data_IF_073662711113
#
_entry.id   IF_073662711113
#
_cell.length_a   1.000
_cell.length_b   1.000
_cell.length_c   1.000
_cell.angle_alpha   90.00
_cell.angle_beta   90.00
_cell.angle_gamma   90.00
#
_symmetry.space_group_name_H-M   'P 1'
#
loop_
_entity.id
_entity.type
_entity.pdbx_description
1 polymer ?
#
# COMPACT_ATOMS: atom_id res chain seq x y z
N UNK A 1 77.80 -18.17 28.54
CA UNK A 1 76.46 -18.62 27.80
C UNK A 1 75.94 -17.46 27.38
N UNK A 2 75.26 -17.43 26.42
CA UNK A 2 74.81 -16.35 25.29
C UNK A 2 73.57 -16.99 24.59
N UNK A 3 72.54 -16.99 25.25
CA UNK A 3 71.16 -16.92 24.96
C UNK A 3 70.67 -16.39 23.73
N UNK A 4 70.26 -17.01 22.59
CA UNK A 4 69.66 -16.54 21.21
C UNK A 4 68.21 -16.67 21.94
N UNK A 5 67.58 -15.34 21.32
CA UNK A 5 66.39 -15.32 21.34
C UNK A 5 65.52 -15.28 19.91
N UNK A 6 65.43 -16.21 19.80
CA UNK A 6 64.43 -16.30 18.40
C UNK A 6 63.28 -15.54 18.54
N UNK A 7 62.91 -14.29 17.90
CA UNK A 7 61.76 -13.81 17.35
C UNK A 7 61.05 -14.39 16.33
N UNK A 8 60.37 -14.85 16.38
CA UNK A 8 58.57 -16.08 15.52
C UNK A 8 58.22 -14.64 15.23
N UNK A 9 58.36 -14.59 13.85
CA UNK A 9 57.73 -13.20 13.18
C UNK A 9 56.19 -13.83 12.18
N UNK A 10 55.20 -14.05 13.37
CA UNK A 10 53.72 -14.60 12.37
C UNK A 10 53.30 -13.17 11.78
N UNK A 11 53.95 -13.92 10.12
CA UNK A 11 52.95 -13.31 8.94
C UNK A 11 51.83 -13.51 9.03
N UNK A 12 50.86 -12.68 9.24
CA UNK A 12 49.24 -13.37 9.29
C UNK A 12 49.23 -12.47 7.54
N UNK A 13 49.24 -13.38 6.92
CA UNK A 13 48.81 -13.66 5.58
C UNK A 13 47.22 -13.15 5.60
N UNK A 14 46.91 -12.06 5.44
CA UNK A 14 44.87 -11.98 5.28
C UNK A 14 45.17 -12.89 3.33
N UNK A 15 44.55 -13.67 3.86
CA UNK A 15 43.74 -14.03 1.88
C UNK A 15 42.72 -13.20 2.30
N UNK A 16 42.51 -12.40 1.12
CA UNK A 16 41.87 -12.01 0.75
C UNK A 16 41.34 -12.57 -0.63
N UNK A 17 40.19 -13.92 -0.24
CA UNK A 17 39.37 -14.40 -1.10
C UNK A 17 38.51 -13.23 -1.95
N UNK A 18 38.76 -13.47 -2.93
CA UNK A 18 38.44 -12.28 -4.17
C UNK A 18 36.66 -13.12 -3.79
N UNK A 19 35.82 -11.70 -3.43
CA UNK A 19 34.26 -11.75 -2.97
C UNK A 19 33.97 -12.26 -4.64
N UNK A 20 33.66 -13.56 -5.14
CA UNK A 20 33.03 -13.71 -5.97
C UNK A 20 32.00 -13.22 -5.57
N UNK A 21 30.98 -11.98 -5.95
CA UNK A 21 29.63 -12.11 -6.55
C UNK A 21 29.22 -13.05 -7.10
N UNK A 22 28.28 -13.61 -6.83
CA UNK A 22 27.80 -14.79 -7.56
C UNK A 22 26.83 -13.99 -8.74
N UNK A 23 26.32 -13.97 -9.75
CA UNK A 23 25.93 -13.69 -10.97
C UNK A 23 24.44 -13.83 -10.69
N UNK A 24 23.90 -12.36 -10.67
CA UNK A 24 22.45 -12.26 -10.69
C UNK A 24 21.54 -12.69 -11.68
N UNK A 25 20.48 -13.63 -11.71
CA UNK A 25 19.82 -14.11 -12.43
C UNK A 25 18.22 -13.84 -12.22
N UNK A 26 17.50 -12.96 -13.05
CA UNK A 26 16.11 -12.31 -13.13
C UNK A 26 15.18 -13.77 -14.12
N UNK A 27 14.45 -14.47 -13.93
CA UNK A 27 13.21 -14.79 -14.43
C UNK A 27 11.72 -14.11 -14.64
N UNK A 28 11.89 -14.27 -16.25
CA UNK A 28 10.50 -13.33 -16.71
C UNK A 28 9.39 -14.40 -17.24
N UNK A 29 8.28 -14.38 -16.86
CA UNK A 29 6.86 -15.21 -16.69
C UNK A 29 6.15 -14.32 -17.52
N UNK A 30 5.57 -14.75 -18.85
CA UNK A 30 4.32 -13.43 -19.12
C UNK A 30 3.91 -14.25 -20.79
N UNK A 31 3.61 -13.00 -21.17
CA UNK A 31 2.93 -13.12 -22.38
C UNK A 31 3.53 -12.25 -23.47
N UNK A 32 2.91 -12.26 -24.69
CA UNK A 32 3.46 -11.11 -25.61
C UNK A 32 4.35 -10.30 -25.38
N UNK A 33 3.87 -9.39 -24.49
CA UNK A 33 4.17 -7.73 -23.79
C UNK A 33 5.86 -8.13 -23.61
N UNK A 34 5.83 -9.21 -22.66
CA UNK A 34 7.28 -9.50 -22.07
C UNK A 34 7.79 -9.94 -23.02
N UNK A 35 7.51 -11.28 -24.12
CA UNK A 35 8.27 -11.64 -25.26
C UNK A 35 8.58 -10.75 -26.43
N UNK A 36 8.32 -9.27 -26.14
CA UNK A 36 8.87 -7.99 -26.57
C UNK A 36 7.58 -7.65 -28.47
N UNK A 37 6.75 -8.26 -28.29
CA UNK A 37 5.33 -7.63 -28.98
C UNK A 37 5.25 -6.44 -28.92
N UNK A 38 5.38 -5.68 -30.14
CA UNK A 38 4.77 -4.03 -30.88
C UNK A 38 6.63 -3.44 -30.45
N UNK A 39 7.55 -4.27 -29.86
CA UNK A 39 8.45 -3.46 -30.22
C UNK A 39 9.56 -3.70 -31.38
N UNK A 40 9.87 -2.79 -32.68
CA UNK A 40 10.58 -2.70 -33.32
C UNK A 40 11.61 -1.82 -33.67
N UNK A 41 12.84 -2.45 -33.69
CA UNK A 41 13.92 -3.64 -33.25
C UNK A 41 13.46 -3.88 -32.09
N UNK A 42 13.48 -5.23 -32.11
CA UNK A 42 13.06 -6.35 -30.66
C UNK A 42 13.60 -5.94 -29.57
N UNK A 43 14.79 -5.40 -29.86
CA UNK A 43 15.59 -4.86 -28.76
C UNK A 43 15.29 -3.53 -28.56
N UNK A 44 14.05 -2.76 -28.59
CA UNK A 44 13.61 -1.97 -28.18
C UNK A 44 12.25 -2.38 -26.90
N UNK A 45 12.47 -3.92 -26.66
CA UNK A 45 11.43 -4.27 -25.76
C UNK A 45 11.70 -4.09 -24.61
N UNK A 46 11.41 -3.74 -23.51
CA UNK A 46 11.10 -3.58 -21.90
C UNK A 46 12.52 -4.68 -21.34
N UNK A 47 11.68 -6.14 -21.58
CA UNK A 47 12.83 -7.15 -21.04
C UNK A 47 14.27 -6.89 -21.58
N UNK A 48 14.61 -6.49 -23.08
CA UNK A 48 15.82 -6.28 -24.17
C UNK A 48 16.47 -5.57 -23.18
N UNK A 49 15.59 -3.75 -23.06
CA UNK A 49 16.12 -2.90 -22.50
C UNK A 49 16.77 -3.20 -21.05
N UNK A 50 16.01 -3.73 -20.23
CA UNK A 50 16.21 -4.37 -18.62
C UNK A 50 17.71 -4.74 -19.11
N UNK A 51 17.58 -5.91 -19.86
CA UNK A 51 19.08 -6.58 -19.80
C UNK A 51 19.95 -5.92 -20.47
N UNK A 52 20.40 -4.62 -21.09
CA UNK A 52 21.12 -4.19 -21.83
C UNK A 52 21.09 -3.05 -20.73
N UNK A 53 20.41 -2.80 -19.93
CA UNK A 53 20.80 -1.46 -18.51
C UNK A 53 22.07 -2.19 -17.90
N UNK A 54 21.98 -3.49 -17.37
CA UNK A 54 22.59 -4.40 -16.59
C UNK A 54 24.29 -4.58 -16.88
N UNK A 55 24.43 -4.73 -18.28
CA UNK A 55 25.88 -4.75 -19.02
C UNK A 55 26.40 -3.59 -19.24
N UNK A 56 25.25 -2.44 -18.47
CA UNK A 56 26.18 -1.29 -18.61
C UNK A 56 26.71 -0.57 -17.58
N UNK A 57 26.10 -0.84 -16.24
CA UNK A 57 26.44 -0.30 -14.94
C UNK A 57 26.84 -1.22 -14.05
N UNK A 58 26.92 -2.50 -14.49
CA UNK A 58 28.22 -3.15 -13.71
C UNK A 58 29.36 -3.05 -13.24
N UNK A 59 30.09 -1.96 -13.11
CA UNK A 59 31.27 -1.76 -12.73
C UNK A 59 31.86 -2.87 -12.35
N UNK A 60 31.26 -3.65 -11.72
CA UNK A 60 31.45 -4.60 -10.34
C UNK A 60 32.05 -5.98 -11.58
N UNK A 61 31.74 -6.13 -12.65
CA UNK A 61 32.23 -7.42 -13.64
C UNK A 61 30.83 -8.87 -13.74
N UNK A 62 29.74 -7.99 -12.91
CA UNK A 62 28.72 -9.21 -12.79
C UNK A 62 27.72 -8.90 -13.63
N UNK A 63 27.90 -9.99 -14.75
CA UNK A 63 26.68 -9.48 -15.55
C UNK A 63 25.52 -10.74 -14.69
N UNK A 64 24.59 -9.44 -14.79
CA UNK A 64 23.13 -10.12 -14.69
C UNK A 64 22.44 -10.48 -15.64
N UNK A 65 21.89 -11.96 -15.59
CA UNK A 65 21.29 -12.51 -16.79
C UNK A 65 19.59 -12.60 -16.47
N UNK A 66 18.84 -12.38 -17.83
CA UNK A 66 17.66 -12.34 -17.76
C UNK A 66 17.45 -13.46 -18.47
N UNK A 67 16.43 -14.63 -18.03
CA UNK A 67 15.55 -15.61 -18.62
C UNK A 67 14.34 -16.09 -18.99
N UNK A 68 14.30 -14.85 -19.98
CA UNK A 68 12.65 -14.57 -20.77
C UNK A 68 12.22 -16.16 -21.27
N UNK A 69 11.16 -16.04 -20.54
CA UNK A 69 10.25 -17.29 -20.86
C UNK A 69 8.68 -16.83 -21.40
N UNK A 70 8.68 -15.49 -21.40
CA UNK A 70 7.24 -15.31 -21.85
C UNK A 70 7.00 -15.37 -23.32
N UNK A 71 5.77 -15.90 -23.26
CA UNK A 71 5.38 -16.44 -24.80
C UNK A 71 3.50 -16.02 -25.36
N UNK A 72 3.84 -15.19 -26.52
CA UNK A 72 2.83 -14.69 -27.05
C UNK A 72 1.22 -15.51 -26.78
N UNK A 73 0.49 -14.62 -26.49
CA UNK A 73 -0.46 -15.68 -26.39
C UNK A 73 -1.20 -16.06 -24.56
N UNK A 74 0.08 -16.51 -23.69
CA UNK A 74 -0.34 -16.70 -22.52
C UNK A 74 -1.09 -16.47 -21.89
N UNK A 75 -1.72 -17.36 -20.78
CA UNK A 75 -2.37 -17.12 -20.03
C UNK A 75 -2.04 -17.15 -18.66
N UNK A 76 -2.46 -16.66 -17.11
CA UNK A 76 -1.47 -16.71 -15.87
C UNK A 76 -1.57 -18.60 -15.98
N UNK A 77 -2.55 -19.25 -16.51
CA UNK A 77 -2.68 -20.93 -16.03
C UNK A 77 -1.26 -21.88 -16.49
N UNK A 78 -0.72 -21.14 -18.00
CA UNK A 78 0.70 -21.48 -18.39
C UNK A 78 1.45 -21.75 -17.35
N UNK A 79 1.87 -20.55 -16.04
CA UNK A 79 2.79 -20.38 -15.16
C UNK A 79 1.98 -21.38 -14.25
N UNK A 80 1.14 -21.92 -14.10
CA UNK A 80 1.18 -23.00 -12.82
C UNK A 80 2.00 -23.51 -12.77
N UNK A 81 2.28 -24.41 -11.20
CA UNK A 81 3.30 -25.77 -11.32
C UNK A 81 2.86 -26.96 -12.18
N UNK A 82 3.75 -27.43 -13.24
CA UNK A 82 3.53 -28.77 -13.76
C UNK A 82 3.27 -29.83 -13.17
N UNK A 83 1.83 -30.33 -13.65
CA UNK A 83 0.90 -31.10 -13.12
C UNK A 83 -0.04 -30.24 -12.96
N UNK A 84 -0.44 -28.97 -12.71
CA UNK A 84 -1.38 -28.77 -11.74
C UNK A 84 -2.81 -28.53 -13.41
N UNK A 85 -4.24 -29.00 -13.07
CA UNK A 85 -5.32 -28.98 -14.07
C UNK A 85 -6.29 -28.23 -13.68
N UNK A 86 -6.84 -27.60 -14.58
CA UNK A 86 -7.75 -26.93 -14.25
C UNK A 86 -9.01 -26.91 -15.04
N UNK A 87 -10.05 -27.84 -15.05
CA UNK A 87 -11.42 -27.87 -15.94
C UNK A 87 -11.19 -26.80 -16.91
N UNK A 88 -11.75 -26.83 -18.53
CA UNK A 88 -11.52 -25.74 -19.62
C UNK A 88 -10.57 -25.07 -19.15
N UNK A 89 -9.36 -24.89 -18.87
CA UNK A 89 -8.11 -24.10 -18.60
C UNK A 89 -7.06 -24.88 -19.24
N UNK A 90 -6.30 -23.88 -19.95
CA UNK A 90 -5.31 -24.40 -20.45
C UNK A 90 -3.80 -25.12 -19.63
N UNK A 91 -3.38 -26.68 -19.69
CA UNK A 91 -2.53 -26.99 -18.75
C UNK A 91 -1.04 -26.11 -18.26
N UNK A 92 -0.06 -26.42 -17.49
CA UNK A 92 0.95 -25.01 -17.69
C UNK A 92 1.67 -25.74 -18.60
N UNK A 93 2.84 -24.77 -19.16
CA UNK A 93 3.87 -25.04 -19.76
C UNK A 93 5.19 -25.50 -19.20
N UNK A 94 5.77 -26.88 -19.48
CA UNK A 94 7.33 -27.19 -18.30
C UNK A 94 8.55 -26.29 -18.56
N UNK A 95 8.00 -25.50 -19.72
CA UNK A 95 9.69 -24.31 -20.15
C UNK A 95 8.67 -23.21 -19.98
N UNK A 96 8.10 -22.69 -19.57
CA UNK A 96 7.61 -21.42 -19.26
C UNK A 96 6.66 -21.16 -17.82
N UNK A 97 6.90 -22.03 -16.69
CA UNK A 97 6.34 -21.98 -15.43
C UNK A 97 7.21 -21.92 -13.61
N UNK A 98 6.56 -22.12 -12.82
CA UNK A 98 6.93 -22.12 -11.68
C UNK A 98 7.65 -23.22 -11.48
N UNK A 99 8.02 -24.39 -11.46
CA UNK A 99 8.32 -25.66 -12.04
C UNK A 99 9.73 -25.04 -12.25
N UNK A 100 9.64 -24.81 -13.74
CA UNK A 100 10.40 -24.70 -14.46
C UNK A 100 11.78 -23.67 -13.45
N UNK A 101 11.08 -22.60 -13.18
CA UNK A 101 12.43 -21.54 -12.68
C UNK A 101 12.70 -21.65 -11.09
N UNK A 102 12.10 -22.75 -10.26
CA UNK A 102 12.49 -23.31 -9.35
C UNK A 102 13.43 -24.48 -9.46
N UNK A 103 13.21 -25.11 -10.68
CA UNK A 103 14.60 -25.85 -10.91
C UNK A 103 15.73 -25.88 -11.62
N UNK A 104 15.45 -24.46 -12.59
CA UNK A 104 16.77 -23.92 -13.25
C UNK A 104 18.20 -23.75 -12.43
N UNK A 105 19.71 -24.09 -12.74
CA UNK A 105 20.79 -23.80 -12.20
C UNK A 105 21.02 -23.14 -13.22
N UNK A 106 22.17 -22.20 -12.83
CA UNK A 106 21.21 -21.04 -11.40
C UNK A 106 19.83 -21.18 -10.97
N UNK A 107 19.51 -20.97 -10.42
CA UNK A 107 18.49 -20.79 -9.85
C UNK A 107 18.46 -18.71 -9.65
N UNK A 108 17.19 -18.40 -10.17
CA UNK A 108 16.54 -17.05 -10.42
C UNK A 108 16.09 -16.33 -8.83
N UNK A 109 17.35 -15.63 -9.08
CA UNK A 109 17.25 -13.98 -7.30
C UNK A 109 15.79 -13.54 -7.55
N UNK A 110 15.42 -12.95 -8.78
CA UNK A 110 14.26 -12.59 -8.81
C UNK A 110 13.08 -12.92 -10.13
N UNK A 111 12.35 -13.17 -9.76
CA UNK A 111 10.81 -13.30 -10.93
C UNK A 111 10.10 -12.17 -11.21
N UNK A 112 10.00 -11.83 -12.37
CA UNK A 112 8.53 -10.38 -12.63
C UNK A 112 8.00 -11.72 -13.53
N UNK A 113 6.39 -11.22 -13.13
CA UNK A 113 5.13 -12.16 -13.97
C UNK A 113 4.63 -10.71 -14.80
N UNK A 114 4.31 -11.28 -15.73
CA UNK A 114 3.55 -10.24 -16.56
C UNK A 114 3.03 -10.82 -17.33
N UNK A 115 1.27 -10.92 -16.76
CA UNK A 115 0.10 -11.14 -17.85
C UNK A 115 -0.69 -10.29 -17.98
N UNK A 116 -0.51 -9.19 -18.74
CA UNK A 116 -1.45 -8.22 -19.10
C UNK A 116 -2.71 -7.78 -19.12
N UNK A 117 -3.04 -8.71 -19.96
CA UNK A 117 -4.63 -8.41 -20.47
C UNK A 117 -4.96 -10.21 -21.14
N UNK A 118 -4.46 -11.65 -21.52
CA UNK A 118 -5.29 -12.21 -21.90
C UNK A 118 -6.09 -12.95 -21.06
N UNK A 119 -5.91 -13.17 -19.85
CA UNK A 119 -7.11 -14.15 -19.01
C UNK A 119 -8.72 -13.50 -19.26
N UNK A 120 -8.76 -12.10 -18.98
CA UNK A 120 -9.81 -11.00 -19.39
C UNK A 120 -10.48 -11.11 -20.65
N UNK A 121 -9.43 -11.10 -21.61
CA UNK A 121 -10.05 -11.50 -23.12
C UNK A 121 -10.43 -12.54 -23.29
N UNK A 122 -9.86 -13.63 -22.89
CA UNK A 122 -10.46 -15.07 -22.77
C UNK A 122 -11.58 -15.62 -21.78
N UNK A 123 -12.15 -14.47 -21.34
CA UNK A 123 -13.42 -14.33 -20.54
C UNK A 123 -13.07 -15.35 -19.39
N UNK A 124 -11.54 -15.34 -18.82
CA UNK A 124 -11.54 -15.77 -17.17
C UNK A 124 -11.91 -14.55 -16.26
N UNK A 125 -12.46 -15.36 -15.34
CA UNK A 125 -13.01 -14.48 -14.05
C UNK A 125 -11.74 -13.70 -13.66
N UNK A 126 -11.92 -12.44 -13.27
CA UNK A 126 -10.72 -12.03 -12.62
C UNK A 126 -10.36 -12.34 -11.33
N UNK A 127 -10.76 -12.93 -10.65
CA UNK A 127 -10.91 -13.96 -9.33
C UNK A 127 -9.98 -14.50 -9.65
N UNK A 128 -9.71 -15.69 -10.57
CA UNK A 128 -9.16 -16.64 -11.01
C UNK A 128 -7.38 -15.98 -11.46
N UNK A 129 -7.39 -15.50 -12.47
CA UNK A 129 -6.37 -14.20 -12.48
C UNK A 129 -5.24 -14.01 -11.04
N UNK A 130 -6.18 -13.30 -10.30
CA UNK A 130 -5.88 -13.37 -9.03
C UNK A 130 -5.20 -14.39 -8.41
N UNK A 131 -5.63 -15.10 -8.22
CA UNK A 131 -5.65 -16.32 -7.22
C UNK A 131 -4.36 -16.99 -8.15
N UNK A 132 -4.28 -17.03 -9.03
CA UNK A 132 -2.80 -17.94 -9.91
C UNK A 132 -1.86 -16.43 -10.02
N UNK A 133 -1.77 -15.02 -9.69
CA UNK A 133 -0.89 -14.28 -9.29
C UNK A 133 -0.37 -14.48 -7.65
N UNK A 134 -1.46 -14.76 -7.37
CA UNK A 134 -1.14 -14.85 -5.63
C UNK A 134 -0.27 -16.04 -4.99
N UNK A 135 -0.60 -17.31 -6.20
CA UNK A 135 -0.03 -18.68 -5.76
C UNK A 135 1.13 -18.56 -6.42
N UNK A 136 1.28 -17.96 -8.19
CA UNK A 136 2.90 -17.97 -8.61
C UNK A 136 3.58 -16.71 -7.46
N UNK A 137 3.18 -15.58 -6.71
CA UNK A 137 3.77 -14.62 -5.47
C UNK A 137 4.43 -15.69 -4.30
N UNK A 138 3.19 -16.29 -3.66
CA UNK A 138 3.40 -17.30 -2.85
C UNK A 138 4.39 -18.00 -2.93
N UNK A 139 4.82 -19.28 -4.09
CA UNK A 139 5.60 -19.84 -4.36
C UNK A 139 7.27 -19.79 -4.70
N UNK A 140 7.32 -18.37 -5.35
CA UNK A 140 8.35 -17.68 -5.55
C UNK A 140 8.90 -17.36 -4.18
N UNK A 141 8.19 -16.68 -3.46
CA UNK A 141 9.23 -15.79 -2.39
C UNK A 141 9.38 -16.81 -0.86
N UNK A 142 7.93 -18.01 -0.77
CA UNK A 142 8.50 -19.03 -0.09
C UNK A 142 9.73 -20.04 -0.24
N UNK A 143 10.45 -19.82 -1.67
CA UNK A 143 11.39 -20.54 -1.74
C UNK A 143 12.50 -19.27 -2.13
N UNK A 144 12.80 -18.34 -1.17
CA UNK A 144 13.51 -17.36 -1.26
C UNK A 144 14.03 -16.43 -2.70
N UNK A 145 12.71 -16.22 -3.57
CA UNK A 145 13.14 -15.77 -5.17
C UNK A 145 12.04 -14.79 -4.88
N UNK A 146 12.32 -13.41 -5.40
CA UNK A 146 11.50 -12.24 -5.20
C UNK A 146 10.82 -11.85 -6.20
N UNK A 147 9.67 -12.02 -6.30
CA UNK A 147 8.60 -11.94 -7.17
C UNK A 147 7.94 -10.50 -7.42
N UNK A 148 8.20 -10.50 -8.61
CA UNK A 148 7.32 -8.73 -8.85
C UNK A 148 6.20 -9.42 -9.76
N UNK A 149 5.26 -8.20 -9.66
CA UNK A 149 3.82 -8.76 -10.42
C UNK A 149 3.67 -7.60 -11.17
N UNK A 150 3.35 -7.39 -12.52
CA UNK A 150 2.95 -6.53 -13.22
C UNK A 150 1.13 -6.21 -13.37
N UNK A 151 1.15 -4.73 -13.34
CA UNK A 151 -0.76 -4.39 -13.33
C UNK A 151 -0.99 -5.08 -15.12
N UNK A 152 -2.58 -5.05 -14.78
CA UNK A 152 -2.94 -5.35 -16.68
C UNK A 152 -2.09 -4.19 -17.30
N UNK A 153 -2.51 -3.94 -18.39
CA UNK A 153 -2.26 -3.13 -19.40
C UNK A 153 -3.61 -2.83 -20.05
N UNK A 154 -4.00 -1.42 -20.68
CA UNK A 154 -4.95 -1.14 -21.72
C UNK A 154 -4.76 -1.81 -23.12
N UNK A 155 -5.85 -1.89 -23.75
CA UNK A 155 -6.20 -2.81 -24.74
C UNK A 155 -7.61 -2.49 -26.02
N UNK A 156 -6.94 -1.96 -27.27
CA UNK A 156 -8.26 -1.36 -28.20
C UNK A 156 -9.24 -2.76 -28.24
N UNK A 157 -8.80 -3.50 -28.35
CA UNK A 157 -9.68 -5.14 -28.68
C UNK A 157 -10.26 -5.34 -27.89
N UNK A 158 -9.94 -5.07 -26.62
CA UNK A 158 -11.00 -5.78 -25.91
C UNK A 158 -12.42 -5.11 -26.00
N UNK A 159 -13.45 -5.79 -25.30
CA UNK A 159 -14.55 -5.08 -25.11
C UNK A 159 -14.54 -3.97 -23.98
N UNK A 160 -15.74 -2.82 -23.87
CA UNK A 160 -15.81 -1.77 -22.61
C UNK A 160 -15.57 -2.37 -21.46
N UNK A 161 -16.68 -3.71 -21.58
CA UNK A 161 -17.04 -4.52 -20.39
C UNK A 161 -15.21 -4.87 -19.75
N UNK A 162 -14.40 -5.39 -20.48
CA UNK A 162 -13.12 -6.34 -20.32
C UNK A 162 -12.46 -5.08 -20.04
N UNK A 163 -12.58 -3.81 -20.46
CA UNK A 163 -11.44 -3.16 -20.44
C UNK A 163 -12.04 -2.44 -18.94
N UNK A 164 -13.19 -2.31 -18.34
CA UNK A 164 -13.20 -2.02 -16.58
C UNK A 164 -12.74 -2.91 -15.87
N UNK A 165 -12.57 -4.51 -16.38
CA UNK A 165 -12.34 -5.72 -15.66
C UNK A 165 -10.50 -5.10 -15.68
N UNK A 166 -9.78 -5.22 -16.90
CA UNK A 166 -8.61 -4.36 -16.57
C UNK A 166 -8.13 -3.88 -15.61
N UNK A 167 -9.27 -2.77 -16.15
CA UNK A 167 -8.63 -1.65 -14.70
C UNK A 167 -8.71 -1.74 -13.32
N UNK A 168 -9.77 -2.50 -13.28
CA UNK A 168 -10.04 -3.42 -11.57
C UNK A 168 -8.97 -3.86 -11.07
N UNK A 169 -8.51 -4.87 -12.25
CA UNK A 169 -6.93 -6.12 -12.24
C UNK A 169 -5.97 -4.90 -11.76
N UNK A 170 -5.94 -3.83 -12.16
CA UNK A 170 -5.01 -2.43 -11.95
C UNK A 170 -4.87 -2.29 -10.17
N UNK A 171 -5.64 -2.09 -9.97
CA UNK A 171 -6.50 -1.62 -8.75
C UNK A 171 -6.07 -3.31 -7.97
N UNK A 172 -6.35 -4.04 -7.90
CA UNK A 172 -6.07 -5.06 -7.31
C UNK A 172 -4.90 -5.86 -7.59
N UNK A 173 -3.83 -6.08 -8.41
CA UNK A 173 -2.43 -5.91 -8.06
C UNK A 173 -1.96 -5.03 -7.40
N UNK A 174 -2.01 -3.77 -7.35
CA UNK A 174 -1.47 -3.14 -6.57
C UNK A 174 -2.41 -3.31 -4.94
N UNK A 175 -3.51 -3.60 -4.72
CA UNK A 175 -4.02 -3.62 -3.17
C UNK A 175 -2.93 -5.27 -2.98
N UNK A 176 -2.68 -6.10 -3.48
CA UNK A 176 -2.37 -7.43 -3.02
C UNK A 176 -1.03 -7.55 -3.25
N UNK A 177 -0.29 -6.98 -4.23
CA UNK A 177 1.12 -7.38 -3.84
C UNK A 177 2.09 -5.92 -3.89
N UNK A 178 1.55 -4.67 -3.78
CA UNK A 178 1.86 -3.71 -2.76
C UNK A 178 3.38 -3.29 -3.59
N UNK A 179 4.26 -3.51 -2.66
CA UNK A 179 5.83 -2.60 -3.42
C UNK A 179 6.15 -3.85 -4.24
N UNK A 180 5.68 -4.83 -4.39
CA UNK A 180 6.14 -6.22 -5.44
C UNK A 180 5.40 -5.72 -7.02
N UNK A 181 4.19 -4.98 -6.65
CA UNK A 181 3.45 -4.25 -8.05
C UNK A 181 4.63 -3.83 -8.90
N UNK A 182 4.29 -3.60 -9.71
CA UNK A 182 4.58 -2.49 -11.20
C UNK A 182 3.68 -2.17 -12.17
N UNK A 183 3.21 -0.88 -11.82
CA UNK A 183 2.05 -0.25 -12.45
C UNK A 183 2.68 -0.40 -13.98
N UNK A 184 1.69 -1.27 -15.05
CA UNK A 184 2.11 -1.09 -16.57
C UNK A 184 0.84 -0.59 -17.02
N UNK A 185 -0.22 0.35 -16.04
CA UNK A 185 -1.46 1.23 -16.76
C UNK A 185 -1.19 2.79 -16.87
N UNK A 186 -0.40 3.40 -16.05
CA UNK A 186 -0.64 5.04 -15.90
C UNK A 186 0.18 5.14 -16.99
N UNK A 187 0.43 6.38 -17.49
CA UNK A 187 0.82 7.26 -18.69
C UNK A 187 0.59 6.43 -20.23
N UNK A 188 0.27 4.79 -20.25
CA UNK A 188 -0.09 4.24 -20.97
C UNK A 188 -1.56 4.05 -21.44
N UNK A 189 -2.44 4.17 -20.96
CA UNK A 189 -4.19 3.70 -20.35
C UNK A 189 -4.36 5.42 -21.32
N UNK A 190 -5.45 5.76 -21.93
CA UNK A 190 -6.64 6.72 -21.86
C UNK A 190 -7.66 6.30 -20.72
N UNK A 191 -8.62 7.07 -20.40
CA UNK A 191 -9.22 7.16 -19.27
C UNK A 191 -10.56 5.76 -19.70
N UNK A 192 -11.07 5.58 -20.79
CA UNK A 192 -11.55 4.04 -21.17
C UNK A 192 -11.30 2.93 -21.44
N UNK A 193 -9.74 2.49 -21.18
CA UNK A 193 -9.13 1.77 -20.84
C UNK A 193 -8.38 1.70 -22.16
N UNK A 194 -8.48 2.39 -23.37
CA UNK A 194 -8.06 2.21 -24.49
C UNK A 194 -6.42 2.25 -24.04
N UNK A 195 -5.35 1.98 -25.22
CA UNK A 195 -4.00 2.58 -25.33
C UNK A 195 -3.84 4.05 -25.97
N UNK A 196 -3.14 4.60 -25.60
CA UNK A 196 -2.88 6.11 -25.89
C UNK A 196 -1.79 6.00 -27.18
N UNK A 197 -2.68 6.78 -28.57
CA UNK A 197 -1.85 6.59 -29.88
C UNK A 197 -0.60 6.59 -29.54
N UNK A 198 -0.21 7.61 -29.07
CA UNK A 198 1.23 7.88 -29.34
C UNK A 198 2.29 6.73 -28.37
N UNK A 199 1.80 5.59 -27.70
CA UNK A 199 2.80 4.35 -27.45
C UNK A 199 2.32 3.06 -27.90
N UNK A 200 0.77 3.29 -28.33
CA UNK A 200 0.61 2.15 -29.64
C UNK A 200 1.36 1.82 -30.80
N UNK A 201 1.45 -0.04 -30.80
CA UNK A 201 2.05 -0.41 -31.36
C UNK A 201 0.78 -0.17 -33.11
N UNK A 202 -0.44 0.11 -33.36
CA UNK A 202 -1.18 -0.32 -33.84
C UNK A 202 -1.86 -1.59 -34.23
N UNK A 203 -1.70 -2.28 -33.49
CA UNK A 203 -2.76 -3.99 -33.68
C UNK A 203 -3.98 -3.34 -32.13
N UNK A 204 -4.07 -2.44 -31.87
CA UNK A 204 -4.80 -2.80 -30.84
C UNK A 204 -4.68 -3.75 -29.43
N UNK A 205 -3.39 -3.83 -29.64
CA UNK A 205 -3.36 -4.88 -28.39
C UNK A 205 -1.62 -4.43 -27.60
N UNK A 206 -0.77 -4.25 -28.57
CA UNK A 206 0.39 -4.20 -28.00
C UNK A 206 1.04 -2.03 -27.94
N UNK A 207 2.00 -2.19 -27.34
CA UNK A 207 2.66 -1.15 -27.11
C UNK A 207 3.83 -1.26 -27.93
N UNK A 208 4.02 0.31 -28.37
CA UNK A 208 5.12 0.41 -29.18
C UNK A 208 6.56 0.40 -28.44
N UNK A 209 7.98 0.93 -29.60
CA UNK A 209 9.10 1.18 -28.33
C UNK A 209 9.26 2.41 -27.43
N UNK A 210 8.16 3.34 -27.73
CA UNK A 210 7.79 4.30 -26.42
C UNK A 210 7.43 3.73 -25.51
N UNK A 211 6.36 3.13 -25.67
CA UNK A 211 5.42 2.11 -25.05
C UNK A 211 6.62 1.43 -23.64
N UNK A 212 6.80 0.85 -24.78
CA UNK A 212 7.80 -0.36 -24.06
C UNK A 212 9.35 0.25 -23.21
N UNK A 213 10.06 1.81 -23.65
CA UNK A 213 10.33 2.72 -23.02
C UNK A 213 9.96 3.40 -21.38
N UNK A 214 8.43 3.50 -21.61
CA UNK A 214 7.98 3.53 -20.30
C UNK A 214 7.85 2.12 -19.48
N UNK A 215 7.48 1.11 -19.76
CA UNK A 215 7.36 -0.23 -19.00
C UNK A 215 8.67 -0.35 -18.61
N UNK A 216 10.08 -0.57 -19.66
CA UNK A 216 11.50 -0.60 -18.70
C UNK A 216 11.47 0.53 -17.63
N UNK A 217 11.42 1.43 -17.66
CA UNK A 217 11.81 2.73 -16.57
C UNK A 217 10.83 2.25 -15.54
N UNK A 218 9.05 1.84 -15.24
CA UNK A 218 9.10 1.17 -13.88
C UNK A 218 9.28 0.19 -13.55
N UNK A 219 9.85 -1.00 -14.38
CA UNK A 219 10.74 -1.74 -13.69
C UNK A 219 11.77 -1.30 -13.12
N UNK A 220 12.92 -0.08 -13.13
CA UNK A 220 13.84 0.19 -13.09
C UNK A 220 13.70 1.32 -11.71
N UNK A 221 12.76 1.84 -11.69
CA UNK A 221 12.22 2.77 -10.65
C UNK A 221 11.97 1.87 -9.43
N UNK A 222 11.65 0.25 -9.67
CA UNK A 222 11.39 -0.59 -8.52
C UNK A 222 12.64 -0.56 -7.36
N UNK A 223 13.77 -0.25 -7.64
CA UNK A 223 14.95 -0.76 -7.24
C UNK A 223 14.96 -2.37 -7.25
N UNK A 224 14.99 -3.07 -8.40
CA UNK A 224 14.54 -4.68 -7.80
C UNK A 224 16.05 -5.32 -7.46
N UNK A 225 17.09 -4.58 -7.75
CA UNK A 225 18.15 -4.87 -6.95
C UNK A 225 18.75 -4.56 -5.26
N UNK A 226 18.26 -3.11 -5.22
CA UNK A 226 18.44 -2.85 -3.63
C UNK A 226 17.98 -3.68 -2.63
N UNK A 227 16.93 -4.41 -2.96
CA UNK A 227 16.76 -5.71 -1.64
C UNK A 227 17.45 -6.33 -1.69
N UNK A 228 18.58 -5.82 -0.55
CA UNK A 228 19.42 -6.82 0.14
C UNK A 228 18.29 -7.18 0.84
N UNK A 229 18.77 -8.77 1.15
CA UNK A 229 18.29 -10.25 1.52
C UNK A 229 17.56 -10.32 2.88
N UNK A 230 16.33 -9.39 3.17
CA UNK A 230 15.61 -9.05 4.15
C UNK A 230 14.52 -8.93 3.58
N UNK A 231 13.37 -10.09 3.97
CA UNK A 231 12.16 -10.67 2.92
C UNK A 231 11.20 -9.07 3.44
N UNK A 232 10.94 -8.28 2.58
CA UNK A 232 9.87 -7.25 3.03
C UNK A 232 8.49 -7.55 3.72
N UNK A 233 8.51 -7.01 4.96
CA UNK A 233 7.39 -6.81 5.61
C UNK A 233 5.90 -7.05 4.39
N UNK A 234 5.17 -8.45 4.86
CA UNK A 234 3.87 -8.56 3.66
C UNK A 234 2.61 -8.21 4.53
N UNK A 235 1.97 -7.32 4.84
CA UNK A 235 1.06 -7.18 4.88
C UNK A 235 -0.23 -8.05 4.26
N UNK A 236 -0.60 -8.94 5.39
CA UNK A 236 -1.52 -9.59 5.14
C UNK A 236 -2.94 -9.40 4.90
N UNK A 237 -3.29 -8.20 6.15
CA UNK A 237 -4.71 -7.89 6.12
C UNK A 237 -4.74 -6.31 6.74
N UNK A 238 -5.41 -5.49 5.87
CA UNK A 238 -5.51 -4.07 6.73
C UNK A 238 -7.30 -3.82 6.83
N UNK A 239 -7.62 -3.29 7.83
CA UNK A 239 -9.03 -2.89 7.93
C UNK A 239 -9.18 -1.81 9.34
N UNK A 240 -10.00 -0.59 8.67
CA UNK A 240 -10.39 0.39 9.67
C UNK A 240 -11.52 0.27 9.74
N UNK A 241 -12.54 0.32 10.61
CA UNK A 241 -14.02 0.28 10.66
C UNK A 241 -14.27 1.32 11.85
N UNK A 242 -14.97 2.42 12.00
CA UNK A 242 -16.17 2.87 13.11
C UNK A 242 -16.75 2.03 14.03
N UNK A 243 -16.59 1.58 15.30
CA UNK A 243 -17.70 0.93 16.10
C UNK A 243 -17.69 1.47 17.39
N UNK A 244 -18.87 1.42 18.01
CA UNK A 244 -19.11 2.46 19.15
C UNK A 244 -18.44 3.62 19.29
N UNK A 245 -18.73 4.83 18.25
CA UNK A 245 -17.96 5.56 18.04
C UNK A 245 -16.56 5.91 18.44
N UNK A 246 -15.63 4.67 18.38
CA UNK A 246 -14.69 4.84 18.19
C UNK A 246 -13.79 4.17 16.84
N UNK A 247 -12.87 4.44 15.98
CA UNK A 247 -12.08 3.94 15.07
C UNK A 247 -11.35 3.23 15.58
N UNK A 248 -11.65 1.52 15.40
CA UNK A 248 -10.70 0.78 15.20
C UNK A 248 -9.86 0.29 14.06
N UNK A 249 -8.27 0.13 14.20
CA UNK A 249 -7.68 -0.28 13.31
C UNK A 249 -6.92 -1.94 13.65
N UNK A 250 -7.26 -2.91 12.02
CA UNK A 250 -6.64 -3.90 12.83
C UNK A 250 -5.50 -3.99 11.46
N UNK A 251 -4.88 -4.74 12.08
CA UNK A 251 -3.40 -5.60 10.45
C UNK A 251 -2.82 -6.96 11.00
N UNK A 252 -2.72 -7.55 10.01
CA UNK A 252 -1.49 -9.15 10.26
C UNK A 252 -0.62 -8.86 9.18
N UNK A 253 0.34 -9.26 9.53
CA UNK A 253 1.60 -9.82 8.82
C UNK A 253 1.62 -11.18 8.51
N UNK A 254 2.10 -11.54 7.40
CA UNK A 254 2.88 -13.15 7.11
C UNK A 254 4.33 -13.16 7.49
N UNK A 255 4.95 -11.97 7.36
CA UNK A 255 6.63 -11.74 7.46
C UNK A 255 6.72 -10.18 7.95
N UNK A 256 7.49 -10.55 8.58
CA UNK A 256 8.38 -8.54 9.17
C UNK A 256 9.82 -8.61 9.24
N UNK A 257 10.42 -7.98 8.35
CA UNK A 257 11.62 -7.54 8.78
C UNK A 257 11.96 -7.36 10.22
N UNK A 258 13.27 -7.87 10.91
CA UNK A 258 13.88 -6.98 12.18
C UNK A 258 13.71 -5.86 12.06
N UNK A 259 13.50 -5.04 13.09
CA UNK A 259 13.35 -3.51 13.24
C UNK A 259 12.46 -2.64 12.42
N UNK A 260 11.17 -3.43 11.94
CA UNK A 260 9.81 -3.12 11.47
C UNK A 260 9.13 -2.05 12.31
N UNK A 261 8.71 -1.16 11.84
CA UNK A 261 8.06 0.21 12.97
C UNK A 261 6.36 0.28 11.97
N UNK A 262 5.33 0.22 12.92
CA UNK A 262 4.29 0.42 11.98
C UNK A 262 3.72 1.90 12.71
N UNK A 263 3.51 2.15 11.40
CA UNK A 263 2.37 4.11 11.98
C UNK A 263 1.02 4.24 11.44
N UNK A 264 0.26 4.42 12.41
CA UNK A 264 -1.53 4.56 11.74
C UNK A 264 -1.20 5.93 11.43
N UNK A 265 -1.45 6.64 10.61
CA UNK A 265 -1.72 7.80 9.74
C UNK A 265 -2.77 7.72 9.62
N UNK A 266 -3.08 9.33 9.99
CA UNK A 266 -4.61 9.66 10.30
C UNK A 266 -4.82 11.13 9.26
N UNK A 267 -5.79 11.39 8.24
CA UNK A 267 -5.94 12.85 7.80
C UNK A 267 -7.29 13.00 7.90
N UNK A 268 -7.94 14.24 7.81
CA UNK A 268 -9.08 15.30 7.38
C UNK A 268 -9.43 15.53 6.25
N UNK A 269 -8.12 15.09 4.99
CA UNK A 269 -8.86 15.73 3.74
C UNK A 269 -8.15 14.51 2.97
N UNK A 270 -7.74 13.61 3.44
CA UNK A 270 -6.83 12.39 2.37
C UNK A 270 -5.99 12.35 1.88
N UNK A 271 -5.12 13.77 1.95
CA UNK A 271 -3.92 14.19 1.29
C UNK A 271 -2.34 14.39 2.35
N UNK A 272 -2.80 15.05 3.50
CA UNK A 272 -2.32 15.33 5.01
C UNK A 272 -2.41 14.18 6.10
N UNK A 273 -1.51 13.39 6.28
CA UNK A 273 -1.33 12.40 6.76
C UNK A 273 -0.41 12.90 8.30
N UNK A 274 -1.02 12.73 9.37
CA UNK A 274 -0.50 12.59 10.66
C UNK A 274 -0.45 11.35 11.11
N UNK A 275 0.93 10.98 12.10
CA UNK A 275 1.19 9.68 12.45
C UNK A 275 0.25 9.86 14.05
N UNK A 276 -0.40 8.93 14.29
CA UNK A 276 -1.29 9.05 15.29
C UNK A 276 -1.37 7.63 16.34
N UNK A 277 -0.34 6.68 16.45
CA UNK A 277 -0.14 5.45 16.74
C UNK A 277 1.02 5.03 15.97
N UNK A 278 2.11 4.60 16.80
CA UNK A 278 3.26 3.62 16.67
C UNK A 278 3.35 2.48 17.36
N UNK A 279 4.02 0.89 16.73
CA UNK A 279 4.42 0.38 17.16
C UNK A 279 5.35 -0.50 16.52
N UNK A 280 6.66 -0.76 17.21
CA UNK A 280 7.67 -1.80 16.33
C UNK A 280 6.71 -3.44 16.04
N UNK A 281 7.21 -3.25 15.10
CA UNK A 281 6.51 -5.22 14.63
C UNK A 281 7.53 -6.41 15.56
N UNK A 282 7.19 -7.17 15.66
CA UNK A 282 7.13 -8.65 16.43
C UNK A 282 8.83 -8.78 15.43
N UNK A 283 9.17 -8.86 14.48
CA UNK A 283 9.96 -9.90 13.49
C UNK A 283 9.43 -10.89 12.72
N UNK A 284 8.51 -11.08 12.82
CA UNK A 284 7.73 -12.39 12.29
C UNK A 284 5.99 -11.81 12.29
N UNK A 285 5.09 -13.24 11.93
CA UNK A 285 4.23 -12.91 11.19
C UNK A 285 3.18 -12.88 12.50
N UNK A 286 2.35 -11.28 12.89
CA UNK A 286 1.64 -10.86 13.82
C UNK A 286 0.18 -10.29 13.58
N UNK A 287 -0.60 -10.25 14.69
CA UNK A 287 -1.88 -9.66 14.44
C UNK A 287 -1.52 -8.15 15.05
N UNK A 288 -2.20 -7.21 14.82
CA UNK A 288 -1.94 -5.80 15.84
C UNK A 288 -3.32 -5.26 15.64
N UNK A 289 -3.51 -4.88 16.59
CA UNK A 289 -4.66 -3.96 17.05
C UNK A 289 -4.72 -2.57 17.29
N UNK A 290 -5.12 -1.71 17.24
CA UNK A 290 -5.09 0.14 17.90
C UNK A 290 -6.74 0.58 17.89
N UNK A 291 -6.92 1.49 18.61
CA UNK A 291 -8.13 2.40 18.48
C UNK A 291 -8.02 3.69 18.80
N UNK A 292 -8.50 4.21 17.77
CA UNK A 292 -8.38 5.84 18.01
C UNK A 292 -9.50 6.35 19.14
N UNK A 293 -9.43 6.92 19.95
CA UNK A 293 -9.94 7.67 21.10
C UNK A 293 -10.37 9.10 20.61
N UNK A 294 -9.45 9.69 19.66
CA UNK A 294 -9.81 10.76 19.18
C UNK A 294 -10.25 10.68 17.84
N UNK A 295 -11.57 10.33 17.62
CA UNK A 295 -11.94 10.42 16.24
C UNK A 295 -12.49 11.54 16.40
N UNK A 296 -11.96 12.18 14.66
CA UNK A 296 -12.45 12.89 13.90
C UNK A 296 -14.32 12.72 13.66
N UNK A 297 -14.81 14.46 13.49
CA UNK A 297 -16.02 14.54 13.25
C UNK A 297 -15.95 14.71 12.05
N UNK A 298 -17.05 13.96 11.25
CA UNK A 298 -17.11 13.87 9.77
C UNK A 298 -16.19 12.94 9.12
N UNK A 299 -15.78 13.36 7.89
CA UNK A 299 -14.85 12.33 7.07
C UNK A 299 -13.04 12.40 7.77
N UNK A 300 -12.84 11.05 8.15
CA UNK A 300 -11.44 11.22 8.06
C UNK A 300 -10.37 10.02 7.03
N UNK A 301 -9.47 10.22 6.95
CA UNK A 301 -8.99 8.99 5.74
C UNK A 301 -7.80 8.13 7.09
N UNK A 302 -7.56 6.89 7.09
CA UNK A 302 -6.81 6.49 7.85
C UNK A 302 -5.53 5.06 6.74
N UNK A 303 -4.55 5.31 6.98
CA UNK A 303 -3.41 4.48 6.61
C UNK A 303 -2.26 4.05 7.36
N UNK A 304 -1.88 2.33 7.45
CA UNK A 304 -0.87 2.40 7.66
C UNK A 304 0.27 2.67 6.59
N UNK A 305 1.66 3.15 7.58
CA UNK A 305 2.77 3.36 7.17
C UNK A 305 3.70 2.44 7.87
N UNK A 306 4.47 1.89 6.84
CA UNK A 306 5.33 0.53 7.67
C UNK A 306 6.69 1.11 7.47
N UNK A 307 7.37 1.15 8.46
CA UNK A 307 9.07 1.50 7.73
C UNK A 307 9.70 0.24 8.07
N UNK A 308 10.50 -0.08 7.29
CA UNK A 308 11.41 -0.82 7.09
C UNK A 308 12.82 -0.38 6.95
N UNK A 309 13.87 -0.98 7.20
CA UNK A 309 15.40 -0.31 7.31
C UNK A 309 15.47 0.65 6.42
N UNK A 310 15.27 0.74 5.25
CA UNK A 310 15.68 1.00 4.20
C UNK A 310 14.56 1.96 3.41
N UNK A 311 13.34 1.90 3.91
CA UNK A 311 12.60 2.23 2.76
C UNK A 311 10.96 2.09 4.30
N UNK A 312 10.13 3.23 3.39
CA UNK A 312 8.97 2.80 3.82
C UNK A 312 7.50 2.70 2.60
N UNK A 313 6.69 1.94 3.48
CA UNK A 313 5.37 1.47 2.84
C UNK A 313 4.46 1.73 3.33
N UNK A 314 3.60 2.16 2.11
CA UNK A 314 2.00 2.50 2.64
C UNK A 314 0.82 1.89 2.16
N UNK A 315 -0.19 1.16 3.64
CA UNK A 315 -1.12 0.45 3.06
C UNK A 315 -2.13 1.21 2.35
N UNK A 316 -3.12 0.80 1.36
CA UNK A 316 -4.31 1.80 1.03
C UNK A 316 -4.87 2.58 1.87
N UNK A 317 -5.65 3.94 1.68
CA UNK A 317 -6.16 4.55 2.40
C UNK A 317 -8.01 3.97 2.49
N UNK A 318 -8.12 4.17 4.18
CA UNK A 318 -9.64 3.58 4.59
C UNK A 318 -10.19 4.92 4.70
N UNK A 319 -11.83 5.39 3.91
CA UNK A 319 -12.50 6.58 4.93
C UNK A 319 -12.85 6.17 5.63
N UNK A 320 -13.54 6.67 6.46
CA UNK A 320 -14.22 6.72 8.04
C UNK A 320 -15.39 7.88 7.72
N UNK A 321 -16.49 7.69 7.75
CA UNK A 321 -17.20 8.78 8.39
C UNK A 321 -17.99 8.22 9.14
N UNK A 322 -17.76 9.46 10.41
CA UNK A 322 -17.98 9.61 11.67
C UNK A 322 -19.59 10.56 11.49
N UNK A 323 -20.40 10.28 11.43
CA UNK A 323 -21.42 11.52 11.37
C UNK A 323 -22.68 11.66 12.85
N UNK A 324 -21.35 12.01 13.62
CA UNK A 324 -21.88 12.35 14.87
C UNK A 324 -22.60 13.56 14.35
N UNK A 325 -24.15 13.90 14.84
CA UNK A 325 -24.34 14.70 14.62
C UNK A 325 -23.96 15.74 15.82
N UNK A 326 -23.42 16.93 15.42
CA UNK A 326 -22.68 17.74 16.19
C UNK A 326 -23.47 18.16 17.14
N UNK A 327 -23.61 17.86 18.75
CA UNK A 327 -24.36 17.92 19.93
C UNK A 327 -24.46 19.86 19.68
N UNK A 328 -23.58 20.36 19.37
CA UNK A 328 -23.91 22.01 19.85
C UNK A 328 -23.85 22.17 18.36
N UNK A 329 -24.82 22.91 17.54
CA UNK A 329 -25.08 23.50 16.37
C UNK A 329 -24.66 24.74 16.45
N UNK A 330 -24.73 25.67 17.60
CA UNK A 330 -24.34 27.41 17.33
C UNK A 330 -24.02 27.71 19.00
N UNK A 331 -22.95 28.12 18.83
CA UNK A 331 -22.17 28.96 20.25
C UNK A 331 -22.10 30.50 20.03
N UNK A 332 -22.57 30.94 20.78
CA UNK A 332 -22.14 32.64 20.87
C UNK A 332 -22.67 33.63 22.14
N UNK A 333 -22.06 34.45 22.47
CA UNK A 333 -22.33 35.01 23.57
C UNK A 333 -22.26 36.73 23.46
N UNK A 334 -23.31 37.51 24.11
CA UNK A 334 -23.59 38.96 24.15
C UNK A 334 -22.58 39.69 24.77
N UNK A 335 -22.10 39.07 25.68
CA UNK A 335 -21.18 38.77 27.00
C UNK A 335 -21.91 39.03 28.18
N UNK A 336 -22.88 39.11 28.40
CA UNK A 336 -24.14 39.05 29.48
C UNK A 336 -24.54 37.07 29.29
N UNK A 337 -25.02 37.26 28.45
CA UNK A 337 -25.46 35.78 28.60
C UNK A 337 -24.54 34.40 27.34
N UNK A 338 -24.24 33.29 27.29
CA UNK A 338 -23.92 31.96 26.49
C UNK A 338 -25.18 31.47 26.16
N UNK A 339 -25.31 31.65 24.47
CA UNK A 339 -26.48 30.82 24.24
C UNK A 339 -25.80 29.53 23.50
N UNK A 340 -26.55 28.31 23.29
CA UNK A 340 -26.12 27.67 22.62
C UNK A 340 -27.30 26.97 22.21
N UNK A 341 -27.52 26.08 20.97
CA UNK A 341 -28.15 25.68 20.39
C UNK A 341 -27.44 24.23 20.52
N UNK A 342 -28.21 23.02 21.28
CA UNK A 342 -27.93 21.33 21.25
C UNK A 342 -28.77 20.65 20.39
N UNK A 343 -28.54 20.12 19.50
CA UNK A 343 -29.25 18.83 18.84
C UNK A 343 -28.79 17.50 19.48
N UNK A 344 -30.03 16.72 20.02
CA UNK A 344 -30.07 15.69 20.63
C UNK A 344 -31.08 14.60 20.34
N UNK A 345 -30.50 13.52 20.01
CA UNK A 345 -31.76 12.62 19.76
C UNK A 345 -32.78 12.09 20.98
N UNK A 346 -33.70 12.72 21.09
CA UNK A 346 -34.87 12.31 22.26
C UNK A 346 -34.28 12.78 23.54
N UNK A 347 -35.63 12.40 24.14
CA UNK A 347 -35.11 13.81 25.98
C UNK A 347 -33.98 12.90 26.43
N UNK A 348 -33.39 13.79 27.34
CA UNK A 348 -32.21 13.31 28.06
C UNK A 348 -31.84 14.86 28.82
N UNK A 349 -30.89 14.23 30.06
CA UNK A 349 -30.17 14.99 30.74
C UNK A 349 -29.04 15.36 30.21
N UNK A 350 -28.64 16.51 30.49
CA UNK A 350 -27.45 17.03 29.93
C UNK A 350 -26.47 18.18 31.39
N UNK A 351 -25.40 17.98 31.22
CA UNK A 351 -24.64 18.70 32.41
C UNK A 351 -23.91 19.60 31.29
N UNK A 352 -24.09 20.99 31.94
CA UNK A 352 -22.88 21.74 31.15
C UNK A 352 -21.86 22.68 32.03
N UNK A 353 -20.89 22.33 32.03
CA UNK A 353 -19.60 22.76 32.82
C UNK A 353 -18.95 23.99 31.96
N UNK A 354 -18.67 25.01 32.55
CA UNK A 354 -17.65 26.28 32.08
C UNK A 354 -16.59 26.20 32.79
N UNK A 355 -15.31 26.46 32.32
CA UNK A 355 -14.11 26.07 32.34
C UNK A 355 -13.10 27.01 31.85
N UNK A 356 -11.68 27.32 32.66
CA UNK A 356 -11.73 28.43 32.41
C UNK A 356 -10.19 27.99 31.44
N UNK A 357 -9.23 28.66 30.87
CA UNK A 357 -7.86 28.10 30.42
C UNK A 357 -6.96 27.30 31.17
N UNK A 358 -7.33 27.37 32.61
CA UNK A 358 -6.36 27.08 33.78
C UNK A 358 -6.92 25.30 33.78
N UNK A 359 -8.69 24.81 33.16
CA UNK A 359 -9.01 23.96 33.64
C UNK A 359 -9.79 23.97 35.32
N UNK A 360 -10.21 25.36 36.13
CA UNK A 360 -10.77 25.33 36.43
C UNK A 360 -12.46 25.31 36.23
N UNK A 361 -13.11 24.38 37.07
CA UNK A 361 -14.40 24.67 36.98
C UNK A 361 -15.49 25.78 37.57
N UNK A 362 -15.81 26.74 36.62
CA UNK A 362 -16.38 27.98 36.98
C UNK A 362 -17.93 28.12 37.56
N UNK A 363 -18.52 27.35 36.10
CA UNK A 363 -20.02 26.77 36.37
C UNK A 363 -20.07 25.58 35.92
N UNK A 364 -21.63 24.64 36.56
CA UNK A 364 -21.85 23.63 36.44
C UNK A 364 -23.31 23.42 36.69
N UNK A 365 -24.22 23.37 35.81
CA UNK A 365 -25.72 23.50 35.46
C UNK A 365 -26.13 22.07 34.35
N UNK A 366 -27.38 21.38 35.19
CA UNK A 366 -27.63 20.04 34.52
C UNK A 366 -29.07 20.88 34.24
N UNK A 367 -29.50 20.54 33.08
CA UNK A 367 -30.73 20.78 31.79
C UNK A 367 -31.23 19.48 31.12
N UNK A 368 -32.54 19.16 31.34
CA UNK A 368 -33.44 18.66 30.47
C UNK A 368 -33.70 18.64 29.12
N UNK A 369 -33.16 18.30 28.44
CA UNK A 369 -33.28 18.42 26.75
C UNK A 369 -34.10 17.80 26.17
N UNK A 370 -35.16 18.37 25.00
CA UNK A 370 -36.68 17.82 25.17
C UNK A 370 -36.37 17.30 23.69
N UNK A 371 -35.50 16.81 23.20
CA UNK A 371 -35.10 16.88 21.79
C UNK A 371 -34.45 17.35 20.74
N UNK A 372 -34.78 17.15 19.50
CA UNK A 372 -33.71 17.25 18.21
C UNK A 372 -33.32 19.29 18.34
N UNK A 373 -33.52 19.59 19.15
CA UNK A 373 -33.20 20.92 18.88
C UNK A 373 -33.73 21.87 20.42
N UNK A 374 -32.34 21.90 21.30
CA UNK A 374 -33.15 23.11 22.62
C UNK A 374 -32.03 24.22 22.46
N UNK A 375 -32.59 25.43 22.70
CA UNK A 375 -31.72 26.03 22.78
C UNK A 375 -31.50 26.42 24.93
N UNK A 376 -30.61 26.66 24.91
CA UNK A 376 -29.49 27.41 26.29
C UNK A 376 -29.32 27.94 26.64
N UNK A 377 -29.63 29.13 27.16
CA UNK A 377 -29.71 30.38 27.96
C UNK A 377 -27.92 30.08 29.50
N UNK A 378 -27.12 31.11 29.08
CA UNK A 378 -26.64 30.68 31.08
C UNK A 378 -26.26 32.27 30.94
N UNK A 379 -26.11 32.88 31.98
CA UNK A 379 -25.53 33.90 32.38
C UNK A 379 -23.99 33.97 32.56
N UNK A 380 -23.42 34.73 32.03
CA UNK A 380 -21.60 34.87 31.99
C UNK A 380 -21.46 36.25 32.29
N UNK A 381 -22.06 37.19 32.79
CA UNK A 381 -21.78 38.37 33.33
C UNK A 381 -20.50 38.79 33.96
N UNK A 382 -20.77 37.25 35.12
CA UNK A 382 -19.94 37.17 36.11
C UNK A 382 -18.38 37.13 35.93
N UNK A 383 -18.44 36.43 34.62
CA UNK A 383 -16.54 36.27 33.83
C UNK A 383 -15.94 37.63 33.22
N UNK A 384 -14.65 37.38 33.67
CA UNK A 384 -13.96 38.19 32.86
C UNK A 384 -13.73 38.36 31.81
N UNK A 385 -12.84 39.38 30.81
CA UNK A 385 -12.77 39.61 29.71
C UNK A 385 -11.83 38.21 29.43
N UNK A 386 -11.86 37.26 28.48
CA UNK A 386 -11.01 36.19 28.39
C UNK A 386 -11.78 34.98 27.64
N UNK A 387 -10.72 33.59 27.57
CA UNK A 387 -11.22 32.62 26.52
C UNK A 387 -11.86 31.98 27.60
N UNK A 388 -12.65 31.25 27.55
CA UNK A 388 -13.21 29.86 28.35
C UNK A 388 -13.44 28.66 27.06
N UNK A 389 -14.09 27.60 28.07
CA UNK A 389 -14.75 26.39 27.45
C UNK A 389 -15.94 25.78 27.94
N UNK A 390 -16.65 25.58 27.01
CA UNK A 390 -17.78 24.93 27.86
C UNK A 390 -18.19 23.43 27.22
N UNK A 391 -18.58 22.64 28.47
CA UNK A 391 -18.32 21.28 28.22
C UNK A 391 -19.66 20.89 28.36
N UNK A 392 -20.28 20.16 27.62
CA UNK A 392 -21.90 19.74 27.52
C UNK A 392 -21.49 18.16 27.62
N UNK A 393 -22.13 17.27 28.53
CA UNK A 393 -21.66 16.07 28.93
C UNK A 393 -23.26 15.46 29.02
N UNK A 394 -23.98 14.78 27.72
CA UNK A 394 -25.56 14.35 28.33
C UNK A 394 -25.83 12.46 28.50
N UNK A 395 -26.77 12.28 29.50
CA UNK A 395 -26.98 10.73 29.70
C UNK A 395 -27.11 9.85 28.70
N UNK A 396 -27.21 10.43 27.59
CA UNK A 396 -27.09 9.32 26.46
C UNK A 396 -26.00 9.04 25.72
N UNK A 397 -24.74 9.50 26.49
CA UNK A 397 -23.15 9.42 25.96
C UNK A 397 -22.72 10.19 24.81
N UNK A 398 -23.44 11.40 24.34
CA UNK A 398 -22.74 12.60 23.84
C UNK A 398 -21.80 13.69 25.02
N UNK A 399 -20.63 14.03 23.90
CA UNK A 399 -20.01 14.87 24.79
C UNK A 399 -19.57 16.02 23.78
N UNK A 400 -18.96 17.19 23.95
CA UNK A 400 -18.69 18.17 23.34
C UNK A 400 -18.10 19.00 23.99
N UNK A 401 -17.18 19.93 23.71
CA UNK A 401 -16.59 20.87 23.86
C UNK A 401 -16.17 22.37 23.36
N UNK A 402 -17.01 23.32 23.39
CA UNK A 402 -16.69 24.30 22.72
C UNK A 402 -15.99 25.47 23.51
N UNK A 403 -15.14 26.31 22.40
CA UNK A 403 -14.33 27.58 23.01
C UNK A 403 -14.96 28.56 22.60
N UNK A 404 -15.06 29.46 23.52
CA UNK A 404 -16.02 31.06 23.77
C UNK A 404 -15.06 32.04 24.17
N UNK A 405 -15.62 33.48 23.93
CA UNK A 405 -14.50 34.28 24.63
C UNK A 405 -15.45 35.63 25.08
N UNK A 406 -15.41 36.55 25.98
CA UNK A 406 -15.48 37.39 26.29
C UNK A 406 -14.95 38.54 26.69
N UNK A 407 -15.57 39.55 25.83
CA UNK A 407 -15.14 40.88 25.28
C UNK A 407 -15.64 41.96 26.35
N UNK A 408 -15.02 42.54 27.01
CA UNK A 408 -15.87 43.69 27.77
C UNK A 408 -15.20 44.92 27.41
#
# INVERSE_FOLDING_TARGET
MRGILAIIVCLLIELFAPVCFAQKKIAVLGSSTAAGFGANPIDSSWVNKLQASFRKNTGDGVDTVIDNRAVGGYVTYKSLPTGSSTPNRPDPDPNANITYVLNTVPRADIVIINYPTNDIVSDYAPKEMMDNLRLMFQQFNANGITCYITTSQPRNTASDAQRILLRQIVDSVQLNFGNYAINFWDDIANTDGTIKPEVSAGDGTHVNNLGHLLLFQRVTTKDIFGIGSALPVILKTWNVQLKNNLVQANWSTTQEEPLTNFEIQRSNNGANFQTVYQVNGTGHNANYSWTDAMVLNGKSFYRLKINEQTKAIYSRVIPIINDKKQLVTSLYTDGVQLHLQLQCKGAQSAVLTIIDYLGTVLKKKTFDLQGANTSITIPVSELHAGNYFVRIATSGGSDAVERFSIMK
#
